data_IF_538453917265
#
_entry.id   IF_538453917265
#
_cell.length_a   1.000
_cell.length_b   1.000
_cell.length_c   1.000
_cell.angle_alpha   90.00
_cell.angle_beta   90.00
_cell.angle_gamma   90.00
#
_symmetry.space_group_name_H-M   'P 1'
#
loop_
_entity.id
_entity.type
_entity.pdbx_description
1 polymer ?
#
# COMPACT_ATOMS: atom_id res chain seq x y z
N UNK A 1 -7.20 8.09 2.94
CA UNK A 1 -8.61 8.50 2.33
C UNK A 1 -8.79 7.58 1.26
N UNK A 2 -10.11 7.27 1.97
CA UNK A 2 -10.90 6.14 1.21
C UNK A 2 -11.87 6.68 0.24
N UNK A 3 -11.93 6.80 -0.62
CA UNK A 3 -13.10 7.64 -1.46
C UNK A 3 -13.17 6.61 -2.78
N UNK A 4 -14.92 6.67 -3.40
CA UNK A 4 -15.35 5.48 -4.23
C UNK A 4 -14.40 5.95 -5.53
N UNK A 5 -13.41 6.93 -5.08
CA UNK A 5 -12.59 7.24 -7.03
C UNK A 5 -11.59 6.30 -7.35
N UNK A 6 -11.03 5.70 -6.33
CA UNK A 6 -9.91 4.75 -6.43
C UNK A 6 -10.69 3.63 -6.93
N UNK A 7 -12.24 2.97 -7.13
CA UNK A 7 -12.94 1.76 -7.48
C UNK A 7 -12.42 1.72 -8.95
N UNK A 8 -12.31 3.14 -9.60
CA UNK A 8 -11.86 3.07 -11.02
C UNK A 8 -10.99 2.80 -11.88
N UNK A 9 -9.91 3.01 -10.93
CA UNK A 9 -8.42 2.23 -11.24
C UNK A 9 -8.17 0.80 -10.72
N UNK A 10 -8.71 0.07 -9.99
CA UNK A 10 -8.76 -0.91 -9.76
C UNK A 10 -9.41 -1.85 -10.80
N UNK A 11 -10.18 -1.94 -11.76
CA UNK A 11 -10.79 -2.40 -13.15
C UNK A 11 -9.30 -2.37 -14.63
N UNK A 12 -8.42 -1.57 -13.96
CA UNK A 12 -7.80 -1.03 -15.09
C UNK A 12 -6.30 -1.64 -15.28
N UNK A 13 -5.34 -2.11 -14.19
CA UNK A 13 -4.43 -3.41 -13.67
C UNK A 13 -4.60 -4.17 -13.84
N UNK A 14 -4.55 -5.10 -15.29
CA UNK A 14 -4.15 -6.49 -15.43
C UNK A 14 -2.89 -6.77 -14.79
N UNK A 15 -2.95 -7.88 -13.80
CA UNK A 15 -1.50 -8.62 -13.48
C UNK A 15 -0.65 -7.42 -12.40
N UNK A 16 -1.61 -6.55 -11.90
CA UNK A 16 -0.66 -5.77 -10.48
C UNK A 16 -1.93 -5.70 -9.44
N UNK A 17 -1.16 -5.79 -8.13
CA UNK A 17 -1.73 -6.02 -7.28
C UNK A 17 -1.94 -4.92 -6.48
N UNK A 18 -3.33 -4.24 -6.30
CA UNK A 18 -3.32 -2.81 -5.42
C UNK A 18 -3.79 -3.47 -4.37
N UNK A 19 -2.58 -2.51 -3.31
CA UNK A 19 -2.77 -2.78 -1.56
C UNK A 19 -3.07 -1.16 -1.30
N UNK A 20 -4.47 -1.37 -0.14
CA UNK A 20 -5.04 -0.02 0.34
C UNK A 20 -3.28 0.05 1.33
N UNK A 21 -3.35 1.35 2.13
CA UNK A 21 -1.92 1.56 2.73
C UNK A 21 -2.12 0.21 4.27
N UNK A 22 -2.92 -0.02 4.75
CA UNK A 22 -3.00 -1.09 5.80
C UNK A 22 -2.56 -2.49 5.31
N UNK A 23 -3.09 -2.59 4.33
CA UNK A 23 -2.91 -4.26 3.94
C UNK A 23 -1.48 -4.57 3.18
N UNK A 24 -0.77 -3.72 2.54
CA UNK A 24 0.65 -3.19 2.10
C UNK A 24 1.07 -3.27 3.06
N UNK A 25 1.21 -2.84 4.77
CA UNK A 25 2.19 -2.56 5.59
C UNK A 25 1.58 -4.52 6.06
N UNK A 26 0.69 -4.62 6.18
CA UNK A 26 0.45 -6.14 6.78
C UNK A 26 0.80 -7.82 5.77
N UNK A 27 1.07 -6.97 4.33
CA UNK A 27 1.56 -8.18 3.63
C UNK A 27 3.23 -8.11 3.74
N UNK A 28 3.87 -6.53 3.59
CA UNK A 28 5.55 -6.54 4.07
C UNK A 28 5.79 -6.90 5.14
N UNK A 29 5.14 -6.84 6.35
CA UNK A 29 5.25 -7.53 7.67
C UNK A 29 5.31 -9.51 7.94
N UNK A 30 4.84 -9.38 7.18
CA UNK A 30 4.23 -11.11 6.11
C UNK A 30 5.03 -11.51 5.56
N UNK A 31 6.05 -10.48 4.57
CA UNK A 31 7.03 -11.42 3.71
C UNK A 31 8.59 -11.42 4.85
N UNK A 32 8.00 -10.86 5.71
CA UNK A 32 9.60 -11.52 7.02
C UNK A 32 9.85 -9.42 7.00
N UNK A 33 9.63 -8.50 6.56
CA UNK A 33 9.84 -7.27 6.84
C UNK A 33 9.78 -7.01 8.19
N UNK A 34 10.67 -6.23 9.04
CA UNK A 34 10.66 -5.86 10.46
C UNK A 34 10.34 -4.08 10.31
N UNK A 35 10.40 -3.28 11.82
CA UNK A 35 10.20 -1.83 11.53
C UNK A 35 9.14 -1.23 10.61
N UNK A 36 8.19 -1.44 9.68
CA UNK A 36 7.77 -1.45 9.19
C UNK A 36 6.56 -0.09 9.25
N UNK A 37 7.02 1.33 8.39
CA UNK A 37 6.62 2.48 9.25
C UNK A 37 5.76 3.52 7.47
N UNK A 38 4.75 3.66 7.98
CA UNK A 38 4.03 4.53 6.61
C UNK A 38 4.22 5.81 7.02
N UNK A 39 4.39 6.33 5.96
CA UNK A 39 4.83 7.99 5.82
C UNK A 39 3.54 8.67 5.05
N UNK A 40 2.86 9.10 4.79
CA UNK A 40 1.82 9.42 4.24
C UNK A 40 2.12 11.44 3.59
N UNK A 41 2.16 11.22 2.96
CA UNK A 41 2.47 12.70 2.06
C UNK A 41 1.26 12.95 0.90
N UNK A 42 0.64 14.42 1.05
CA UNK A 42 -0.20 14.30 -0.17
C UNK A 42 -0.96 13.43 -1.06
N UNK A 43 0.18 13.08 -1.54
CA UNK A 43 -0.41 12.18 -2.77
C UNK A 43 0.79 11.02 -3.01
N UNK A 44 1.32 10.91 -2.18
CA UNK A 44 2.33 9.96 -2.42
C UNK A 44 2.39 9.14 -0.41
N UNK A 45 2.43 7.88 -0.68
CA UNK A 45 3.07 6.72 0.46
C UNK A 45 4.53 6.47 0.13
N UNK A 46 5.07 7.17 1.28
CA UNK A 46 6.53 6.54 1.47
C UNK A 46 6.30 5.22 2.81
N UNK A 47 7.36 4.34 2.51
CA UNK A 47 6.95 3.15 3.76
C UNK A 47 8.92 2.75 3.78
N UNK A 48 9.13 2.74 5.23
CA UNK A 48 10.28 2.06 5.22
C UNK A 48 10.16 0.94 5.97
N UNK A 49 11.08 0.03 5.79
CA UNK A 49 11.14 -1.37 6.41
C UNK A 49 12.52 -1.65 6.28
N UNK A 50 12.93 -2.68 7.39
CA UNK A 50 14.16 -3.57 7.61
C UNK A 50 13.50 -4.88 7.30
N UNK A 51 14.64 -5.49 6.29
CA UNK A 51 15.12 -6.86 6.34
C UNK A 51 15.54 -7.82 6.74
#
# INVERSE_FOLDING_TARGET
>A
GDTDKDKKWTEIIGGMTIYKDAELKTYLEQAGFHDVQIHKKKSWLCITAWK
#
